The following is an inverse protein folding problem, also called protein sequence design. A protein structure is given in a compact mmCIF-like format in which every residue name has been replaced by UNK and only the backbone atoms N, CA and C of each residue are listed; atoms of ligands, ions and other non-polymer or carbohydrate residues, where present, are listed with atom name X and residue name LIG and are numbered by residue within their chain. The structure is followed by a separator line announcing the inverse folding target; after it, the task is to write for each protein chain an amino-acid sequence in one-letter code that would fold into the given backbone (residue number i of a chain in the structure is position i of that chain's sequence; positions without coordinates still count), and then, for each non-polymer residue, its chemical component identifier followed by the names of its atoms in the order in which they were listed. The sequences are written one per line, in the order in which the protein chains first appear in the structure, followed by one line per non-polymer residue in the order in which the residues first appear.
data_IF_978634891923
#
_entry.id   IF_978634891923
#
_cell.length_a   1.000
_cell.length_b   1.000
_cell.length_c   1.000
_cell.angle_alpha   90.00
_cell.angle_beta   90.00
_cell.angle_gamma   90.00
#
_symmetry.space_group_name_H-M   'P 1'
#
loop_
_entity.id
_entity.type
_entity.pdbx_description
1 polymer ?
#
# COMPACT_ATOMS: atom_id res chain seq x y z
N UNK A 1 9.65 -5.33 3.56
CA UNK A 1 9.55 -3.74 3.27
C UNK A 1 10.74 -3.50 2.91
N UNK A 2 11.97 -4.13 3.16
CA UNK A 2 13.13 -3.35 3.33
C UNK A 2 13.74 -3.47 1.82
N UNK A 3 12.96 -4.40 1.02
CA UNK A 3 13.41 -4.60 -0.51
C UNK A 3 12.89 -3.56 -1.41
N UNK A 4 11.39 -3.03 -0.84
CA UNK A 4 10.80 -1.86 -1.36
C UNK A 4 11.70 -0.46 -1.41
N UNK A 5 12.05 -0.16 -0.18
CA UNK A 5 12.60 0.99 0.27
C UNK A 5 14.01 0.72 -0.09
N UNK A 6 14.56 -0.26 -0.43
CA UNK A 6 15.89 -0.29 -1.03
C UNK A 6 15.91 -0.12 -2.75
N UNK A 7 14.82 -0.39 -3.49
CA UNK A 7 14.72 0.15 -4.71
C UNK A 7 13.57 1.31 -5.24
N UNK A 8 13.75 2.10 -4.78
CA UNK A 8 13.23 2.99 -4.60
C UNK A 8 14.12 3.66 -5.33
N UNK A 9 13.16 4.93 -6.93
CA UNK A 9 14.37 5.57 -7.68
C UNK A 9 13.65 7.44 -7.75
N UNK A 10 14.19 8.42 -7.89
CA UNK A 10 13.68 9.45 -7.97
C UNK A 10 12.29 9.25 -9.23
N UNK A 11 11.24 9.97 -9.14
CA UNK A 11 10.79 9.81 -10.19
C UNK A 11 11.12 10.94 -11.47
N UNK A 12 11.91 11.69 -11.17
CA UNK A 12 12.83 12.46 -12.51
C UNK A 12 13.39 11.75 -13.32
N UNK A 13 13.74 10.76 -12.56
CA UNK A 13 15.21 9.70 -13.43
C UNK A 13 14.44 8.71 -13.95
N UNK A 14 13.03 8.24 -13.53
CA UNK A 14 12.56 7.28 -14.05
C UNK A 14 11.72 7.90 -15.45
N UNK A 15 10.87 9.34 -15.48
CA UNK A 15 10.37 9.52 -16.45
C UNK A 15 11.13 10.14 -17.44
N UNK A 16 12.58 10.57 -17.47
CA UNK A 16 13.73 10.35 -18.33
C UNK A 16 14.27 9.61 -18.85
N UNK A 17 14.37 8.22 -18.33
CA UNK A 17 15.14 7.06 -18.84
C UNK A 17 13.46 6.74 -20.27
N UNK A 18 14.50 6.63 -21.67
CA UNK A 18 13.84 6.18 -22.84
C UNK A 18 13.08 4.88 -22.29
N UNK A 19 13.29 3.83 -21.76
CA UNK A 19 13.03 2.87 -21.48
C UNK A 19 11.56 2.83 -20.56
N UNK A 20 11.49 3.39 -20.08
CA UNK A 20 10.33 3.64 -19.20
C UNK A 20 9.09 3.99 -20.45
N UNK A 21 7.99 2.94 -19.92
CA UNK A 21 6.64 2.77 -20.57
C UNK A 21 5.70 4.49 -20.57
N UNK A 22 5.07 4.77 -21.70
CA UNK A 22 4.89 6.29 -21.76
C UNK A 22 3.20 6.44 -20.90
N UNK A 23 2.86 5.60 -20.63
CA UNK A 23 1.29 5.05 -19.57
C UNK A 23 2.19 5.38 -17.85
N UNK A 24 3.28 4.93 -17.22
CA UNK A 24 4.16 5.27 -16.54
C UNK A 24 4.49 6.60 -16.18
N UNK A 25 5.38 7.00 -17.28
CA UNK A 25 5.54 8.44 -17.51
C UNK A 25 4.17 9.63 -17.16
N UNK A 26 3.32 9.18 -17.69
CA UNK A 26 2.07 10.31 -17.81
C UNK A 26 1.62 10.37 -16.10
N UNK A 27 1.49 9.32 -15.84
CA UNK A 27 1.07 9.00 -14.11
C UNK A 27 2.38 9.60 -13.45
N UNK A 28 3.54 9.64 -13.58
CA UNK A 28 4.47 9.92 -12.79
C UNK A 28 4.29 11.61 -12.98
N UNK A 29 4.32 12.09 -14.19
CA UNK A 29 4.34 13.78 -14.62
C UNK A 29 3.34 14.32 -13.57
N UNK A 30 2.01 13.35 -13.30
CA UNK A 30 0.37 13.81 -13.24
C UNK A 30 0.64 13.74 -11.27
N UNK A 31 1.89 13.26 -10.77
CA UNK A 31 2.22 13.28 -8.98
C UNK A 31 3.02 14.36 -9.41
N UNK A 32 3.94 14.81 -9.83
CA UNK A 32 5.05 16.36 -9.91
C UNK A 32 4.40 17.49 -9.81
N UNK A 33 3.06 17.20 -11.07
CA UNK A 33 1.87 18.29 -11.28
C UNK A 33 1.34 18.52 -9.82
N UNK A 34 0.84 17.36 -9.45
CA UNK A 34 -0.42 17.47 -8.11
C UNK A 34 0.68 18.01 -6.80
N UNK A 35 1.80 17.66 -6.90
CA UNK A 35 3.08 17.66 -5.66
C UNK A 35 3.20 19.55 -6.24
N UNK A 36 3.34 20.26 -7.34
CA UNK A 36 3.32 21.22 -6.97
C UNK A 36 2.37 21.94 -7.00
N UNK A 37 0.99 22.00 -7.76
CA UNK A 37 -0.26 22.31 -7.08
C UNK A 37 -0.04 22.28 -5.68
N UNK A 38 -0.27 21.69 -5.14
CA UNK A 38 -0.48 21.42 -3.48
C UNK A 38 0.59 22.12 -2.58
N UNK A 39 1.64 22.43 -3.62
CA UNK A 39 2.76 23.47 -2.78
C UNK A 39 2.41 25.08 -3.12
N UNK A 40 1.92 25.00 -4.39
CA UNK A 40 1.68 26.75 -5.02
C UNK A 40 0.40 27.41 -4.52
N UNK A 41 -0.68 26.42 -4.71
CA UNK A 41 -2.33 26.72 -4.48
C UNK A 41 -2.48 26.84 -3.38
N UNK A 42 -2.49 25.34 -2.78
CA UNK A 42 -2.75 24.96 -1.73
C UNK A 42 -1.81 25.22 -0.25
N UNK A 43 -1.40 25.31 -0.41
CA UNK A 43 0.29 26.11 0.74
C UNK A 43 0.40 25.03 1.61
N UNK A 44 0.55 23.43 1.40
CA UNK A 44 0.59 22.37 2.06
C UNK A 44 2.62 22.06 1.71
N UNK A 45 2.87 21.55 3.10
CA UNK A 45 4.36 21.31 2.94
C UNK A 45 4.77 19.75 2.52
N UNK A 46 4.92 20.42 1.64
CA UNK A 46 5.23 18.91 0.21
C UNK A 46 6.79 18.35 0.39
N UNK A 47 7.39 19.00 1.24
CA UNK A 47 9.29 18.47 1.81
C UNK A 47 9.71 17.49 0.37
N UNK A 48 9.75 15.82 1.37
CA UNK A 48 10.37 14.94 0.39
C UNK A 48 8.51 14.09 0.00
N UNK A 49 7.66 14.02 0.14
CA UNK A 49 6.87 13.53 -0.43
C UNK A 49 6.59 13.49 -1.58
N UNK A 50 6.27 12.22 -1.83
CA UNK A 50 5.80 11.45 -3.33
C UNK A 50 7.21 12.12 -4.23
N UNK A 51 8.09 11.64 -3.83
CA UNK A 51 9.35 12.34 -4.71
C UNK A 51 9.74 11.19 -5.47
N UNK A 52 9.47 9.67 -4.83
CA UNK A 52 10.60 8.20 -5.09
C UNK A 52 9.04 7.62 -5.84
N UNK A 53 9.81 6.99 -7.08
CA UNK A 53 8.95 5.49 -7.62
C UNK A 53 9.29 4.36 -7.05
N UNK A 54 8.64 3.41 -7.08
CA UNK A 54 9.18 1.96 -6.76
C UNK A 54 8.45 0.95 -7.40
N UNK A 55 9.13 0.30 -8.53
CA UNK A 55 8.39 -1.08 -9.07
C UNK A 55 8.47 -1.68 -8.13
N UNK A 56 7.03 -2.41 -7.68
CA UNK A 56 6.92 -3.34 -6.53
C UNK A 56 6.66 -4.65 -7.62
N UNK A 57 6.83 -4.93 -8.79
CA UNK A 57 6.54 -6.11 -9.61
C UNK A 57 5.23 -7.02 -9.70
N UNK A 58 4.27 -5.94 -8.49
CA UNK A 58 2.93 -7.11 -8.26
C UNK A 58 1.97 -5.38 -8.27
N UNK A 59 0.40 -5.86 -7.96
CA UNK A 59 -0.66 -5.35 -8.09
C UNK A 59 -1.04 -4.16 -6.77
N UNK A 60 -0.06 -4.94 -5.72
CA UNK A 60 -0.50 -4.34 -4.35
C UNK A 60 0.43 -4.16 -3.55
N UNK A 61 0.88 -3.09 -2.54
CA UNK A 61 2.25 -3.63 -1.71
C UNK A 61 2.30 -3.97 -0.98
N UNK A 62 0.91 -4.45 -0.15
CA UNK A 62 0.43 -5.25 0.95
C UNK A 62 -1.43 -5.28 1.01
N UNK A 63 -1.21 -6.80 1.19
CA UNK A 63 -2.72 -7.28 1.38
C UNK A 63 -3.39 -7.60 2.50
N UNK A 64 -4.53 -6.77 3.18
CA UNK A 64 -4.94 -6.78 4.38
C UNK A 64 -5.52 -7.62 4.23
N UNK A 65 -6.10 -8.61 5.62
CA UNK A 65 -7.16 -9.62 6.12
C UNK A 65 -7.48 -8.69 7.21
N UNK A 66 -8.72 -8.68 6.96
CA UNK A 66 -9.91 -8.38 7.81
C UNK A 66 -11.05 -9.69 8.82
N UNK A 67 -11.45 -9.52 9.68
CA UNK A 67 -12.48 -10.48 9.69
C UNK A 67 -13.16 -10.39 10.99
N UNK A 68 -14.76 -11.04 10.76
CA UNK A 68 -15.80 -10.70 11.67
C UNK A 68 -16.46 -11.53 12.35
N UNK A 69 -17.05 -11.76 13.48
CA UNK A 69 -17.27 -12.77 14.13
C UNK A 69 -18.55 -13.45 13.07
N UNK A 70 -19.43 -14.51 12.68
CA UNK A 70 -20.20 -14.44 11.31
C UNK A 70 -21.83 -13.84 12.30
N UNK A 71 -22.17 -13.21 11.08
CA UNK A 71 -23.35 -12.10 10.94
C UNK A 71 -23.10 -11.13 12.83
N UNK A 72 -21.98 -10.55 12.43
CA UNK A 72 -21.95 -9.57 12.77
C UNK A 72 -20.52 -8.45 11.99
N UNK A 73 -21.02 -7.22 12.79
CA UNK A 73 -19.92 -6.01 11.59
C UNK A 73 -19.30 -5.41 13.05
N UNK A 74 -18.80 -6.60 14.22
CA UNK A 74 -17.42 -5.98 14.95
C UNK A 74 -16.45 -6.70 14.57
N UNK A 75 -15.49 -5.71 14.23
CA UNK A 75 -13.96 -6.69 13.78
C UNK A 75 -13.45 -7.39 14.66
N UNK A 76 -12.62 -7.91 14.69
CA UNK A 76 -12.01 -8.62 14.88
C UNK A 76 -10.44 -8.03 15.34
N UNK A 77 -9.95 -7.66 16.03
CA UNK A 77 -8.55 -7.02 16.70
C UNK A 77 -7.41 -7.89 16.97
N UNK A 78 -6.68 -7.72 16.21
CA UNK A 78 -5.20 -7.85 16.74
C UNK A 78 -4.21 -7.10 17.36
N UNK A 79 -3.97 -7.38 18.41
CA UNK A 79 -3.23 -6.65 19.50
C UNK A 79 -1.75 -7.14 19.35
N UNK A 80 -0.85 -5.43 19.04
CA UNK A 80 0.54 -5.76 19.06
C UNK A 80 1.45 -4.81 20.17
N UNK A 81 2.22 -5.48 20.80
CA UNK A 81 2.57 -4.71 22.06
C UNK A 81 3.22 -3.28 22.09
N UNK A 82 3.35 -2.50 20.93
CA UNK A 82 4.09 -1.46 20.49
C UNK A 82 1.86 -0.14 20.01
N UNK A 83 1.78 -1.20 19.01
CA UNK A 83 0.76 -0.29 17.91
C UNK A 83 -0.63 -0.53 18.61
N UNK A 84 -0.76 -1.35 20.01
CA UNK A 84 -2.00 -1.77 20.14
C UNK A 84 -2.57 -2.51 19.43
N UNK A 85 -4.29 -2.63 19.15
CA UNK A 85 -4.96 -2.95 18.35
C UNK A 85 -5.44 -2.84 17.49
N UNK A 86 -5.40 -3.81 16.02
CA UNK A 86 -5.98 -3.13 14.58
C UNK A 86 -7.34 -4.20 14.75
N UNK A 87 -7.71 -3.47 13.36
CA UNK A 87 -8.73 -3.91 13.42
C UNK A 87 -8.29 -4.62 11.22
N UNK A 88 -7.37 -5.39 11.08
CA UNK A 88 -6.40 -5.68 10.14
C UNK A 88 -5.33 -6.35 10.52
N UNK A 89 -4.91 -7.45 9.44
CA UNK A 89 -3.12 -7.59 9.65
C UNK A 89 -3.16 -7.88 8.09
N UNK A 90 -2.13 -7.42 8.35
CA UNK A 90 -1.36 -6.90 6.59
C UNK A 90 -0.35 -8.11 6.55
N UNK A 91 0.04 -8.21 5.14
CA UNK A 91 0.92 -9.19 4.48
C UNK A 91 1.53 -8.56 3.29
N UNK A 92 2.80 -9.24 3.04
CA UNK A 92 3.21 -8.63 1.73
C UNK A 92 3.11 -9.64 0.55
N UNK A 93 3.28 -10.72 0.95
CA UNK A 93 2.94 -11.96 -0.03
C UNK A 93 0.83 -12.55 -0.15
N UNK A 94 0.60 -12.53 -1.01
CA UNK A 94 -0.82 -12.71 -1.16
C UNK A 94 -1.26 -14.29 -0.77
N UNK A 95 -0.07 -15.38 -0.52
CA UNK A 95 -0.29 -16.88 -0.69
C UNK A 95 -0.56 -16.34 0.96
N UNK A 96 0.47 -15.46 1.61
CA UNK A 96 0.23 -15.80 2.99
C UNK A 96 -1.22 -15.20 3.71
N UNK A 97 -1.26 -14.36 2.91
CA UNK A 97 -2.72 -13.87 3.66
C UNK A 97 -3.48 -14.77 3.12
N UNK A 98 -3.95 -15.20 2.68
CA UNK A 98 -4.46 -15.90 1.79
C UNK A 98 -5.37 -17.53 2.98
N UNK A 99 -3.66 -18.19 3.07
CA UNK A 99 -3.50 -19.31 4.12
C UNK A 99 -3.70 -18.59 5.33
N UNK A 100 -3.74 -17.18 6.18
CA UNK A 100 -4.53 -17.19 7.16
C UNK A 100 -5.66 -16.57 7.15
N UNK A 101 -6.35 -16.04 6.06
CA UNK A 101 -7.13 -16.50 6.09
C UNK A 101 -8.35 -17.20 5.84
N UNK A 102 -8.23 -18.49 5.62
CA UNK A 102 -8.59 -19.64 5.21
C UNK A 102 -8.51 -19.98 6.72
N UNK A 103 -7.58 -19.89 7.51
CA UNK A 103 -7.60 -20.33 8.91
C UNK A 103 -8.61 -19.66 9.68
N UNK A 104 -8.94 -18.37 9.52
CA UNK A 104 -10.15 -17.65 9.85
C UNK A 104 -11.48 -18.28 9.79
N UNK A 105 -11.54 -18.16 8.46
CA UNK A 105 -12.77 -19.23 7.99
C UNK A 105 -13.06 -20.57 8.68
N UNK A 106 -11.75 -21.49 8.73
CA UNK A 106 -12.06 -22.56 9.37
C UNK A 106 -12.70 -22.21 10.71
N UNK A 107 -12.26 -21.23 11.24
CA UNK A 107 -12.82 -21.01 12.92
C UNK A 107 -14.41 -20.36 13.18
N UNK A 108 -14.85 -19.90 11.59
CA UNK A 108 -16.56 -19.44 11.40
C UNK A 108 -16.78 -18.00 11.32
N UNK A 109 -15.85 -17.29 10.97
CA UNK A 109 -15.17 -16.11 11.29
C UNK A 109 -15.43 -15.80 9.40
N UNK A 110 -16.22 -14.40 9.50
CA UNK A 110 -16.15 -13.74 8.19
C UNK A 110 -15.14 -13.19 7.77
N UNK A 111 -14.76 -13.35 6.28
CA UNK A 111 -13.20 -12.65 6.33
C UNK A 111 -12.79 -12.45 5.16
N UNK A 112 -12.56 -11.10 4.94
CA UNK A 112 -12.16 -10.45 3.38
C UNK A 112 -11.00 -9.98 2.96
N UNK A 113 -10.11 -10.05 1.96
CA UNK A 113 -8.65 -9.76 1.59
C UNK A 113 -8.98 -8.19 0.34
N UNK A 114 -8.14 -7.45 0.88
CA UNK A 114 -7.76 -6.12 -0.03
C UNK A 114 -6.44 -5.55 0.18
#
# INVERSE_FOLDING_TARGET
HLSVMSKRQPIEEVVADPATASSLKQHLQLVMEARQFAKDILHLPVADNFRTYVDIGRSYVVWNVVAAPAYSLASYEWCYPVTGCLPYRGYFEKSAAETFAESLRNRGLDVHLY
#
